data_IF_520401369733
#
_entry.id   IF_520401369733
#
_cell.length_a   1.000
_cell.length_b   1.000
_cell.length_c   1.000
_cell.angle_alpha   90.00
_cell.angle_beta   90.00
_cell.angle_gamma   90.00
#
_symmetry.space_group_name_H-M   'P 1'
#
loop_
_entity.id
_entity.type
_entity.pdbx_description
1 polymer ?
#
# COMPACT_ATOMS: atom_id res chain seq x y z
N UNK A 1 23.57 4.63 -9.60
CA UNK A 1 22.65 5.01 -8.48
C UNK A 1 21.92 4.35 -9.68
N UNK A 2 20.42 4.01 -8.82
CA UNK A 2 19.28 3.58 -9.51
C UNK A 2 18.41 4.48 -9.48
N UNK A 3 17.56 5.32 -10.20
CA UNK A 3 16.87 6.49 -10.55
C UNK A 3 14.93 5.63 -10.46
N UNK A 4 14.24 5.50 -9.11
CA UNK A 4 13.91 4.99 -9.02
C UNK A 4 12.16 5.90 -8.57
N UNK A 5 10.85 5.65 -9.03
CA UNK A 5 9.92 6.45 -8.66
C UNK A 5 9.42 6.01 -7.26
N UNK A 6 8.53 6.81 -6.94
CA UNK A 6 7.54 6.85 -5.74
C UNK A 6 6.04 6.96 -6.44
N UNK A 7 5.33 5.87 -6.38
CA UNK A 7 3.53 5.82 -6.87
C UNK A 7 2.48 5.52 -6.04
N UNK A 8 1.43 5.93 -5.78
CA UNK A 8 0.68 5.93 -5.23
C UNK A 8 -0.82 4.82 -5.63
N UNK A 9 -0.45 4.74 -7.00
CA UNK A 9 -1.67 3.82 -7.42
C UNK A 9 -0.72 3.13 -8.61
N UNK A 10 -1.51 2.08 -9.40
CA UNK A 10 -1.17 1.80 -10.40
C UNK A 10 -1.09 2.05 -11.62
N UNK A 11 -1.99 3.14 -11.65
CA UNK A 11 -1.67 4.43 -12.82
C UNK A 11 -0.64 5.10 -13.05
N UNK A 12 -0.28 5.38 -11.77
CA UNK A 12 1.31 6.21 -12.15
C UNK A 12 2.51 5.36 -12.93
N UNK A 13 2.45 4.09 -12.63
CA UNK A 13 3.82 3.26 -13.35
C UNK A 13 3.95 3.74 -14.89
N UNK A 14 2.59 4.46 -15.50
CA UNK A 14 2.75 4.71 -16.92
C UNK A 14 3.46 6.01 -16.89
N UNK A 15 3.44 6.88 -16.05
CA UNK A 15 4.68 8.17 -15.97
C UNK A 15 5.85 7.82 -15.22
N UNK A 16 5.91 6.65 -14.85
CA UNK A 16 7.47 6.10 -14.49
C UNK A 16 8.22 5.38 -15.49
N UNK A 17 7.68 4.90 -16.58
CA UNK A 17 7.90 4.41 -17.83
C UNK A 17 7.98 5.26 -18.58
N UNK A 18 7.22 6.77 -19.05
CA UNK A 18 7.65 7.32 -19.65
C UNK A 18 8.90 8.67 -19.08
N UNK A 19 9.18 8.42 -18.34
CA UNK A 19 10.44 9.10 -17.57
C UNK A 19 11.83 8.44 -17.34
N UNK A 20 11.89 7.87 -18.14
CA UNK A 20 12.77 6.37 -17.68
C UNK A 20 13.00 5.71 -16.61
N UNK A 21 12.01 5.47 -15.52
CA UNK A 21 12.03 4.94 -14.55
C UNK A 21 12.67 3.70 -14.42
N UNK A 22 13.62 3.73 -13.65
CA UNK A 22 14.29 1.61 -13.33
C UNK A 22 13.89 1.05 -12.53
N UNK A 23 13.06 1.40 -11.65
CA UNK A 23 12.56 1.13 -10.20
C UNK A 23 11.04 1.86 -9.99
N UNK A 24 10.37 1.27 -8.91
CA UNK A 24 9.14 1.47 -8.20
C UNK A 24 10.64 1.67 -6.52
N UNK A 25 10.71 2.80 -6.43
CA UNK A 25 11.43 2.71 -5.11
C UNK A 25 10.74 2.87 -3.58
N UNK A 26 9.40 3.33 -4.21
CA UNK A 26 7.86 2.94 -3.35
C UNK A 26 6.53 2.87 -4.07
N UNK A 27 6.32 2.06 -3.69
CA UNK A 27 4.48 1.87 -3.40
C UNK A 27 3.67 1.90 -2.79
N UNK A 28 2.89 3.46 -2.36
CA UNK A 28 2.18 3.40 -1.34
C UNK A 28 0.99 2.66 -1.41
N UNK A 29 0.46 1.78 -0.29
CA UNK A 29 -0.60 1.35 -0.68
C UNK A 29 -1.84 1.64 0.26
N UNK A 30 -1.80 2.58 0.88
CA UNK A 30 -3.09 3.65 1.69
C UNK A 30 -4.39 3.68 0.30
N UNK A 31 -4.29 3.83 -0.98
CA UNK A 31 -5.00 4.18 -1.88
C UNK A 31 -5.90 2.96 -1.78
N UNK A 32 -5.78 1.71 -1.42
CA UNK A 32 -6.11 0.57 -1.13
C UNK A 32 -7.74 0.64 -0.14
N UNK A 33 -7.55 1.58 0.83
CA UNK A 33 -7.72 1.76 2.14
C UNK A 33 -8.49 2.73 2.46
N UNK A 34 -8.27 4.01 1.45
CA UNK A 34 -8.68 5.13 1.48
C UNK A 34 -10.34 5.74 0.71
N UNK A 35 -11.68 5.93 1.26
CA UNK A 35 -12.87 6.55 0.57
C UNK A 35 -13.59 5.12 0.03
N UNK A 36 -13.29 3.95 1.13
CA UNK A 36 -14.26 3.00 0.58
C UNK A 36 -14.73 3.08 2.27
N UNK A 37 -15.95 1.78 2.34
CA UNK A 37 -16.68 1.54 3.79
C UNK A 37 -16.17 0.03 3.69
N UNK A 38 -15.68 -0.39 3.24
CA UNK A 38 -15.00 -1.91 3.61
C UNK A 38 -13.27 -2.44 3.40
N UNK A 39 -12.69 -2.50 3.87
CA UNK A 39 -11.53 -3.14 3.61
C UNK A 39 -11.50 -3.92 2.70
N UNK A 40 -10.33 -3.47 2.03
CA UNK A 40 -10.03 -4.16 0.66
C UNK A 40 -9.42 -5.83 0.96
N UNK A 41 -10.47 -6.77 -0.05
CA UNK A 41 -10.17 -8.17 0.47
C UNK A 41 -8.56 -8.21 -0.63
N UNK A 42 -7.95 -9.92 -0.21
CA UNK A 42 -7.18 -9.78 -0.91
C UNK A 42 -6.66 -9.85 -1.84
N UNK A 43 -7.67 -10.70 -2.70
CA UNK A 43 -7.64 -10.52 -4.52
C UNK A 43 -7.68 -9.35 -4.87
N UNK A 44 -8.47 -7.88 -4.47
CA UNK A 44 -8.11 -6.59 -4.94
C UNK A 44 -6.71 -6.18 -4.37
N UNK A 45 -6.06 -6.68 -3.69
CA UNK A 45 -4.79 -5.98 -3.25
C UNK A 45 -4.22 -7.20 -3.69
N UNK A 46 -4.19 -7.83 -4.29
CA UNK A 46 -3.01 -8.98 -5.44
C UNK A 46 -3.72 -8.17 -6.95
N UNK A 47 -4.49 -8.22 -7.43
CA UNK A 47 -4.80 -7.84 -8.67
C UNK A 47 -4.06 -6.24 -8.68
N UNK A 48 -4.20 -5.47 -7.62
CA UNK A 48 -3.44 -4.14 -7.65
C UNK A 48 -1.90 -3.82 -7.60
N UNK A 49 -1.42 -5.30 -6.87
CA UNK A 49 0.33 -5.42 -6.77
C UNK A 49 0.36 -6.17 -8.20
N UNK A 50 0.06 -7.54 -8.59
CA UNK A 50 0.29 -7.66 -9.65
C UNK A 50 -0.03 -7.01 -10.96
N UNK A 51 -0.18 -5.96 -11.25
CA UNK A 51 -0.88 -5.10 -12.08
C UNK A 51 0.64 -4.05 -12.38
N UNK A 52 0.77 -3.77 -10.93
CA UNK A 52 1.94 -3.36 -11.36
C UNK A 52 3.49 -3.92 -11.60
N UNK A 53 3.71 -4.74 -10.45
CA UNK A 53 4.92 -5.86 -11.45
C UNK A 53 4.70 -6.21 -12.63
N UNK A 54 3.35 -6.59 -12.94
CA UNK A 54 3.73 -7.22 -14.57
C UNK A 54 4.15 -5.70 -15.52
N UNK A 55 3.27 -4.93 -15.06
CA UNK A 55 3.78 -3.19 -16.12
C UNK A 55 5.48 -3.14 -15.87
N UNK A 56 6.25 -3.32 -14.68
CA UNK A 56 7.19 -2.83 -14.32
C UNK A 56 7.97 -3.56 -15.11
N UNK A 57 7.82 -5.08 -15.50
CA UNK A 57 8.70 -6.22 -16.68
C UNK A 57 10.18 -6.20 -15.69
N UNK A 58 9.55 -6.82 -14.55
CA UNK A 58 11.03 -7.76 -14.21
C UNK A 58 11.69 -6.34 -13.23
N UNK A 59 11.59 -4.70 -13.19
CA UNK A 59 12.56 -4.01 -12.41
C UNK A 59 11.78 -4.24 -10.97
N UNK A 60 12.78 -3.79 -10.13
CA UNK A 60 12.02 -3.67 -8.93
C UNK A 60 11.09 -3.07 -8.25
N UNK A 61 10.08 -3.31 -7.19
CA UNK A 61 9.33 -2.58 -6.85
C UNK A 61 9.49 -2.60 -5.18
N UNK A 62 9.11 -2.29 -4.53
CA UNK A 62 9.06 -2.24 -3.29
C UNK A 62 7.89 -1.37 -2.76
N UNK A 63 7.31 -2.54 -2.37
CA UNK A 63 5.94 -1.84 -1.68
C UNK A 63 5.48 -1.98 -0.34
N UNK A 64 5.41 -0.81 0.53
CA UNK A 64 5.08 -0.40 1.85
C UNK A 64 3.61 -0.74 1.97
N UNK A 65 4.12 -1.82 3.08
CA UNK A 65 2.71 -2.47 3.87
C UNK A 65 1.85 -1.07 4.56
N UNK A 66 0.44 -1.17 4.95
CA UNK A 66 -0.26 -0.08 5.65
C UNK A 66 0.56 0.87 6.48
N UNK A 67 0.62 2.11 6.17
CA UNK A 67 0.79 3.20 6.59
C UNK A 67 0.04 4.14 6.97
N UNK A 68 -0.88 3.87 7.51
CA UNK A 68 -2.27 4.75 8.44
C UNK A 68 -2.56 4.89 9.94
N UNK A 69 -2.71 5.86 10.13
CA UNK A 69 -3.27 5.94 11.51
C UNK A 69 -4.37 6.60 11.64
N UNK A 70 -4.91 7.14 13.08
CA UNK A 70 -6.01 7.63 13.55
C UNK A 70 -5.96 9.58 13.03
N UNK A 71 -5.32 10.04 12.07
CA UNK A 71 -5.09 11.06 11.40
C UNK A 71 -6.08 11.28 10.34
N UNK A 72 -6.34 10.05 9.88
CA UNK A 72 -7.14 9.78 8.46
C UNK A 72 -8.64 9.08 8.90
N UNK A 73 -9.85 9.78 8.40
CA UNK A 73 -11.10 9.24 8.59
C UNK A 73 -11.17 7.91 7.54
N UNK A 74 -11.43 6.33 8.46
CA UNK A 74 -11.34 5.27 7.72
C UNK A 74 -12.54 4.73 8.07
N UNK A 75 -13.68 4.88 7.53
CA UNK A 75 -15.07 4.10 7.79
C UNK A 75 -15.13 2.81 7.74
N UNK A 76 -14.22 1.97 7.23
CA UNK A 76 -13.70 0.30 7.43
C UNK A 76 -12.99 0.12 8.36
N UNK A 77 -12.67 0.99 9.29
CA UNK A 77 -11.65 0.84 10.12
C UNK A 77 -11.81 1.90 11.00
N UNK A 78 -12.23 1.42 12.75
CA UNK A 78 -13.11 2.44 13.65
C UNK A 78 -11.71 2.24 14.69
N UNK A 79 -10.38 3.44 13.94
CA UNK A 79 -9.57 3.62 15.26
C UNK A 79 -9.94 4.43 16.26
N UNK A 80 -9.47 4.18 17.66
CA UNK A 80 -9.55 5.12 18.87
C UNK A 80 -8.76 6.45 18.26
N UNK A 81 -9.93 7.25 19.06
CA UNK A 81 -9.26 9.08 19.15
C UNK A 81 -7.90 8.88 19.76
N UNK A 82 -7.10 9.61 19.26
CA UNK A 82 -5.63 9.76 19.85
C UNK A 82 -5.39 11.23 19.95
N UNK A 83 -4.90 11.72 21.19
CA UNK A 83 -4.28 13.15 21.39
C UNK A 83 -3.46 13.72 20.85
N UNK A 84 -2.34 12.78 19.88
CA UNK A 84 -1.36 12.82 19.00
C UNK A 84 -0.70 11.45 18.36
N UNK A 85 -1.97 11.16 17.42
CA UNK A 85 -2.03 10.45 16.75
C UNK A 85 -0.66 9.91 15.94
N UNK A 86 0.26 10.97 15.50
CA UNK A 86 1.39 10.58 15.17
C UNK A 86 2.22 9.90 15.68
N UNK A 87 1.84 9.44 17.09
CA UNK A 87 2.93 9.31 17.96
C UNK A 87 2.28 7.75 18.38
N UNK A 88 0.92 7.82 17.91
CA UNK A 88 0.10 7.00 18.03
C UNK A 88 0.20 5.34 17.49
N UNK A 89 -1.19 4.83 17.49
CA UNK A 89 -1.75 3.40 16.80
C UNK A 89 -1.45 3.92 15.37
N UNK A 90 -0.75 3.54 15.09
CA UNK A 90 -0.50 3.58 13.23
C UNK A 90 0.80 2.45 12.63
N UNK A 91 0.12 2.50 11.39
CA UNK A 91 1.10 1.73 10.52
C UNK A 91 1.27 0.14 11.22
N UNK A 92 2.68 -0.07 11.39
CA UNK A 92 3.46 -1.22 11.44
C UNK A 92 2.42 -1.18 12.96
N UNK A 93 2.43 -0.81 14.51
CA UNK A 93 1.54 -0.89 15.12
C UNK A 93 0.35 -1.72 14.83
N UNK A 94 -0.54 -1.08 14.25
CA UNK A 94 -1.73 -1.19 13.48
C UNK A 94 -2.15 -2.64 13.23
N UNK A 95 -0.40 -2.58 12.56
CA UNK A 95 -1.51 -4.37 11.36
C UNK A 95 -0.28 -5.59 12.62
N UNK A 96 0.38 -5.01 13.48
CA UNK A 96 0.50 -6.24 14.48
C UNK A 96 -0.15 -6.63 15.25
N UNK A 97 -1.30 -5.53 15.82
CA UNK A 97 -2.51 -5.39 16.93
C UNK A 97 -3.65 -6.13 15.81
N UNK A 98 -3.76 -5.55 14.78
CA UNK A 98 -5.10 -6.06 13.45
C UNK A 98 -4.59 -7.23 12.54
N UNK A 99 -4.02 -8.41 12.87
CA UNK A 99 -3.77 -9.26 12.30
C UNK A 99 -4.51 -9.86 10.64
N UNK A 100 -5.51 -9.61 10.77
CA UNK A 100 -6.48 -9.83 9.81
C UNK A 100 -6.06 -8.83 8.90
N UNK A 101 -6.01 -7.69 9.08
CA UNK A 101 -5.71 -6.55 8.07
C UNK A 101 -4.40 -6.88 7.35
N UNK A 102 -2.68 -7.44 8.19
CA UNK A 102 -2.03 -6.84 7.90
C UNK A 102 -1.60 -8.98 6.82
N UNK A 103 -2.32 -9.58 7.84
CA UNK A 103 -2.15 -11.20 7.13
C UNK A 103 -3.05 -11.15 5.51
N UNK A 104 -3.94 -10.39 5.15
CA UNK A 104 -4.41 -10.11 4.11
C UNK A 104 -3.42 -9.47 3.01
N UNK A 105 -3.14 -8.46 3.56
CA UNK A 105 -1.94 -7.86 2.69
C UNK A 105 -0.93 -8.60 2.22
N UNK A 106 -0.01 -9.05 3.39
CA UNK A 106 1.31 -10.17 3.04
C UNK A 106 0.72 -11.05 2.09
N UNK A 107 -0.33 -11.64 2.46
CA UNK A 107 -0.71 -12.87 1.33
C UNK A 107 -1.01 -12.46 -0.22
N UNK A 108 -1.59 -11.09 -0.46
CA UNK A 108 -1.79 -10.45 -1.13
C UNK A 108 -0.70 -10.37 -2.34
N UNK A 109 0.22 -9.99 -1.41
CA UNK A 109 1.92 -9.53 -1.74
C UNK A 109 2.29 -10.61 -2.42
N UNK A 110 2.53 -11.80 -1.27
CA UNK A 110 3.10 -13.12 -1.71
C UNK A 110 2.69 -13.75 -2.95
N UNK A 111 1.15 -13.76 -3.21
CA UNK A 111 0.14 -14.57 -4.38
C UNK A 111 1.05 -13.74 -5.42
N UNK A 112 1.74 -12.27 -5.44
CA UNK A 112 1.93 -11.34 -6.18
C UNK A 112 3.64 -11.41 -6.98
N UNK A 113 4.05 -12.14 -5.98
CA UNK A 113 5.41 -11.92 -6.16
C UNK A 113 5.96 -12.98 -7.26
#
# INVERSE_FOLDING_TARGET
VELAANIGTPDDVKGVLENGGEAVGLYRTEFLYMGRDQLPTEDEQFDAYKTVLERMEGKSVVVRTLDIGGDKELPSLQLPKEMNPFLGYRAIRLCLEEQEIFRTQLRALLRAS
#
